data_IF_487514047961
#
_entry.id   IF_487514047961
#
_cell.length_a   1.000
_cell.length_b   1.000
_cell.length_c   1.000
_cell.angle_alpha   90.00
_cell.angle_beta   90.00
_cell.angle_gamma   90.00
#
_symmetry.space_group_name_H-M   'P 1'
#
loop_
_entity.id
_entity.type
_entity.pdbx_description
1 polymer ?
#
# COMPACT_ATOMS: atom_id res chain seq x y z
N UNK A 1 -43.42 14.95 51.41
CA UNK A 1 -43.84 15.79 50.01
C UNK A 1 -43.30 15.67 49.22
N UNK A 2 -43.25 14.84 48.28
CA UNK A 2 -43.71 15.41 47.07
C UNK A 2 -42.28 16.13 45.94
N UNK A 3 -41.83 15.43 45.04
CA UNK A 3 -42.36 14.68 43.67
C UNK A 3 -41.95 15.89 42.66
N UNK A 4 -40.82 15.34 42.18
CA UNK A 4 -40.92 15.45 40.25
C UNK A 4 -39.54 14.84 39.48
N UNK A 5 -40.11 13.76 38.91
CA UNK A 5 -40.11 13.52 38.24
C UNK A 5 -39.34 13.22 37.30
N UNK A 6 -38.92 11.92 36.82
CA UNK A 6 -38.19 11.81 35.53
C UNK A 6 -38.51 12.12 33.86
N UNK A 7 -38.00 12.64 33.31
CA UNK A 7 -37.81 12.80 32.01
C UNK A 7 -36.70 11.51 31.42
N UNK A 8 -36.99 10.40 31.32
CA UNK A 8 -36.58 9.58 30.02
C UNK A 8 -37.02 10.43 28.44
N UNK A 9 -35.56 10.69 27.66
CA UNK A 9 -35.77 11.42 26.65
C UNK A 9 -35.05 9.46 25.99
N UNK A 10 -35.68 8.71 25.46
CA UNK A 10 -35.02 7.80 23.92
C UNK A 10 -35.33 8.83 23.20
N UNK A 11 -33.79 8.45 22.37
CA UNK A 11 -33.61 8.73 21.00
C UNK A 11 -33.09 7.98 20.09
N UNK A 12 -34.18 6.80 19.69
CA UNK A 12 -33.74 5.79 19.07
C UNK A 12 -33.05 6.54 17.77
N UNK A 13 -32.15 6.47 17.50
CA UNK A 13 -31.66 6.63 16.42
C UNK A 13 -31.28 5.18 15.36
N UNK A 14 -32.42 5.44 14.00
CA UNK A 14 -32.39 4.64 13.57
C UNK A 14 -30.91 4.70 12.46
N UNK A 15 -29.91 3.98 12.77
CA UNK A 15 -28.85 4.36 11.57
C UNK A 15 -28.43 3.10 10.79
N UNK A 16 -29.29 3.19 9.25
CA UNK A 16 -29.66 2.89 8.30
C UNK A 16 -28.42 3.38 7.33
N UNK A 17 -27.17 2.59 6.94
CA UNK A 17 -26.84 2.97 5.67
C UNK A 17 -26.57 4.17 4.81
N UNK A 18 -25.90 5.16 4.73
CA UNK A 18 -25.61 5.77 3.34
C UNK A 18 -24.20 6.37 3.89
N UNK A 19 -22.95 5.40 3.57
CA UNK A 19 -21.82 6.40 3.00
C UNK A 19 -22.02 6.21 1.54
N UNK A 20 -21.93 7.06 0.98
CA UNK A 20 -22.30 7.55 -0.56
C UNK A 20 -20.99 8.78 -0.19
N UNK A 21 -19.60 8.98 -0.71
CA UNK A 21 -18.66 9.69 -0.72
C UNK A 21 -19.65 10.73 -1.67
N UNK A 22 -19.85 11.77 -1.45
CA UNK A 22 -20.28 12.93 -2.55
C UNK A 22 -19.14 13.77 -2.43
N UNK A 23 -18.25 13.46 -3.20
CA UNK A 23 -17.77 14.58 -4.15
C UNK A 23 -18.44 15.49 -4.53
N UNK A 24 -18.46 16.73 -4.58
CA UNK A 24 -19.46 17.88 -5.31
C UNK A 24 -19.35 18.19 -6.76
N UNK A 25 -19.54 17.13 -7.66
CA UNK A 25 -19.54 17.73 -8.83
C UNK A 25 -21.19 17.51 -9.53
N UNK A 26 -21.16 19.31 -9.82
CA UNK A 26 -22.68 19.34 -10.28
C UNK A 26 -22.51 18.79 -12.01
N UNK A 27 -22.69 17.75 -11.96
CA UNK A 27 -23.66 16.95 -13.55
C UNK A 27 -23.62 16.02 -13.47
N UNK A 28 -24.96 15.80 -14.15
CA UNK A 28 -25.27 13.72 -13.81
C UNK A 28 -24.13 13.23 -15.12
N UNK A 29 -23.99 12.25 -14.05
CA UNK A 29 -22.75 10.83 -14.34
C UNK A 29 -23.67 9.58 -14.18
N UNK A 30 -23.31 8.60 -14.90
CA UNK A 30 -23.99 7.33 -14.08
C UNK A 30 -22.60 6.69 -13.59
N UNK A 31 -22.48 6.75 -12.45
CA UNK A 31 -21.11 6.51 -11.89
C UNK A 31 -21.04 4.89 -12.01
N UNK A 32 -20.35 4.38 -13.46
CA UNK A 32 -20.29 2.68 -13.02
C UNK A 32 -19.40 2.69 -11.61
N UNK A 33 -20.15 1.95 -11.24
CA UNK A 33 -19.32 1.18 -9.83
C UNK A 33 -18.11 0.64 -10.20
N UNK A 34 -16.63 0.62 -9.49
CA UNK A 34 -15.70 -0.05 -9.91
C UNK A 34 -16.21 -1.57 -9.57
N UNK A 35 -15.95 -2.86 -10.50
CA UNK A 35 -16.25 -3.90 -9.96
C UNK A 35 -15.21 -4.68 -8.14
N UNK A 36 -16.10 -5.53 -8.09
CA UNK A 36 -15.47 -5.85 -6.80
C UNK A 36 -14.48 -6.83 -7.15
N UNK A 37 -13.08 -7.10 -6.21
CA UNK A 37 -12.10 -7.71 -7.13
C UNK A 37 -12.35 -9.36 -6.41
N UNK A 38 -13.14 -9.55 -6.23
CA UNK A 38 -13.79 -11.05 -6.29
C UNK A 38 -14.16 -11.63 -8.02
N UNK A 39 -15.09 -10.54 -7.96
CA UNK A 39 -15.61 -10.64 -9.67
C UNK A 39 -14.66 -10.59 -10.80
N UNK A 40 -13.47 -9.66 -10.68
CA UNK A 40 -12.23 -9.57 -11.04
C UNK A 40 -11.33 -10.84 -11.72
N UNK A 41 -11.57 -11.14 -10.62
CA UNK A 41 -10.68 -12.85 -10.66
C UNK A 41 -11.37 -13.22 -10.57
N UNK A 42 -12.60 -13.91 -11.06
CA UNK A 42 -13.10 -14.88 -11.53
C UNK A 42 -13.16 -14.67 -12.93
N UNK A 43 -13.38 -13.39 -13.74
CA UNK A 43 -13.06 -12.47 -15.66
C UNK A 43 -11.38 -13.20 -15.85
N UNK A 44 -10.89 -12.83 -14.92
CA UNK A 44 -8.99 -13.20 -14.98
C UNK A 44 -8.76 -14.95 -15.18
N UNK A 45 -9.44 -15.35 -14.02
CA UNK A 45 -9.39 -17.01 -14.23
C UNK A 45 -9.98 -17.55 -15.34
N UNK A 46 -11.16 -17.36 -16.15
CA UNK A 46 -11.92 -17.32 -17.45
C UNK A 46 -10.86 -16.99 -18.40
N UNK A 47 -10.12 -16.31 -18.68
CA UNK A 47 -9.43 -15.88 -19.37
C UNK A 47 -9.73 -14.43 -19.93
N UNK A 48 -10.81 -13.86 -19.49
CA UNK A 48 -11.02 -12.25 -20.35
C UNK A 48 -10.42 -11.34 -19.81
N UNK A 49 -10.67 -10.32 -20.02
CA UNK A 49 -9.45 -9.05 -19.97
C UNK A 49 -10.70 -8.64 -18.64
N UNK A 50 -9.64 -7.01 -17.78
CA UNK A 50 -10.36 -5.94 -16.76
C UNK A 50 -9.73 -4.73 -17.08
N UNK A 51 -10.52 -4.11 -16.83
CA UNK A 51 -9.31 -2.78 -16.58
C UNK A 51 -8.91 -2.87 -15.19
N UNK A 52 -7.41 -2.54 -14.65
CA UNK A 52 -6.90 -1.93 -13.67
C UNK A 52 -6.77 -0.33 -13.67
N UNK A 53 -7.79 0.81 -12.94
CA UNK A 53 -6.86 1.81 -12.89
C UNK A 53 -6.11 1.91 -11.38
N UNK A 54 -5.19 3.10 -11.21
CA UNK A 54 -3.96 3.47 -10.36
C UNK A 54 -4.85 4.88 -9.73
N UNK A 55 -4.03 5.36 -9.08
CA UNK A 55 -4.62 6.44 -7.99
C UNK A 55 -4.64 7.74 -9.04
N UNK A 56 -5.39 8.56 -8.75
CA UNK A 56 -4.84 10.18 -9.50
C UNK A 56 -3.81 10.69 -8.91
N UNK A 57 -3.18 10.48 -7.68
CA UNK A 57 -2.01 11.38 -7.45
C UNK A 57 -0.98 10.52 -7.94
N UNK A 58 -0.97 9.57 -8.72
CA UNK A 58 0.27 8.12 -9.33
C UNK A 58 0.06 8.90 -11.02
N UNK A 59 -0.33 7.89 -11.67
CA UNK A 59 -0.15 8.43 -13.25
C UNK A 59 -1.79 8.10 -13.66
N UNK A 60 -2.66 8.28 -12.63
CA UNK A 60 -4.12 8.47 -13.35
C UNK A 60 -4.96 8.03 -14.76
N UNK A 61 -4.29 6.65 -15.18
CA UNK A 61 -4.29 5.67 -15.69
C UNK A 61 -4.95 4.23 -15.67
N UNK A 62 -5.55 3.77 -16.79
CA UNK A 62 -6.33 2.24 -17.06
C UNK A 62 -5.46 1.68 -17.88
N UNK A 63 -5.09 0.42 -17.52
CA UNK A 63 -4.32 -0.62 -18.43
C UNK A 63 -5.69 -1.85 -18.56
N UNK A 64 -5.90 -2.27 -20.09
CA UNK A 64 -6.47 -3.52 -19.99
C UNK A 64 -5.36 -4.63 -19.44
N UNK A 65 -5.91 -5.32 -18.71
CA UNK A 65 -5.24 -6.69 -18.05
C UNK A 65 -5.52 -7.88 -18.21
N UNK A 66 -5.25 -8.98 -18.51
CA UNK A 66 -5.44 -10.12 -18.83
C UNK A 66 -4.04 -11.17 -18.20
N UNK A 67 -4.59 -12.25 -17.82
CA UNK A 67 -3.30 -13.26 -17.33
C UNK A 67 -2.32 -13.51 -18.55
N UNK A 68 -1.20 -13.70 -18.42
CA UNK A 68 -0.43 -13.89 -19.46
C UNK A 68 -0.40 -15.45 -19.88
N UNK A 69 -0.76 -16.44 -19.07
CA UNK A 69 -1.11 -17.64 -19.92
C UNK A 69 -2.86 -18.27 -20.37
N UNK A 70 -2.93 -17.24 -19.91
CA UNK A 70 -4.64 -16.81 -20.71
C UNK A 70 -4.23 -16.15 -22.29
N UNK A 71 -3.71 -15.72 -22.30
CA UNK A 71 -3.51 -14.34 -24.03
C UNK A 71 -3.44 -15.17 -25.20
N UNK A 72 -3.99 -14.93 -25.94
CA UNK A 72 -4.15 -15.28 -27.29
C UNK A 72 -4.46 -14.72 -28.18
N UNK A 73 -4.05 -14.63 -29.77
CA UNK A 73 -4.06 -13.25 -30.64
C UNK A 73 -5.01 -12.66 -30.78
N UNK A 74 -6.07 -13.23 -29.87
CA UNK A 74 -7.35 -12.37 -30.13
C UNK A 74 -7.33 -11.13 -29.17
N UNK A 75 -6.78 -11.77 -27.86
CA UNK A 75 -6.18 -10.64 -26.90
C UNK A 75 -5.33 -9.16 -27.60
N UNK A 76 -4.14 -9.70 -27.52
CA UNK A 76 -3.31 -9.27 -28.31
C UNK A 76 -3.78 -8.08 -29.59
N UNK A 77 -4.15 -8.76 -30.18
CA UNK A 77 -4.76 -7.49 -31.44
C UNK A 77 -6.24 -6.79 -30.69
N UNK A 78 -7.02 -7.61 -29.81
CA UNK A 78 -7.87 -6.19 -29.02
C UNK A 78 -7.21 -5.39 -28.48
N UNK A 79 -6.26 -5.33 -27.84
CA UNK A 79 -5.09 -4.15 -26.94
C UNK A 79 -4.54 -3.54 -27.91
N UNK A 80 -4.04 -4.11 -28.83
CA UNK A 80 -3.46 -3.17 -30.08
C UNK A 80 -3.76 -2.08 -30.82
N UNK A 81 -5.52 -2.61 -30.93
CA UNK A 81 -6.44 -1.87 -32.05
C UNK A 81 -7.43 -0.73 -31.07
N UNK A 82 -7.62 -1.27 -29.43
CA UNK A 82 -8.61 -0.60 -29.14
C UNK A 82 -7.72 0.26 -27.64
N UNK A 83 -6.84 -0.35 -26.93
CA UNK A 83 -6.09 0.61 -26.30
C UNK A 83 -5.17 0.73 -26.52
N UNK A 84 -4.17 0.15 -27.53
CA UNK A 84 -3.69 1.53 -28.23
C UNK A 84 -2.08 1.84 -27.62
N UNK A 85 -2.00 1.08 -26.62
CA UNK A 85 -0.69 1.47 -25.53
C UNK A 85 0.22 0.63 -25.89
N UNK A 86 1.72 0.82 -24.95
CA UNK A 86 2.55 -0.67 -25.26
C UNK A 86 2.22 -1.95 -24.24
N UNK A 87 1.97 -2.75 -25.58
CA UNK A 87 2.00 -4.07 -24.96
C UNK A 87 3.04 -4.53 -23.92
N UNK A 88 2.81 -4.57 -22.63
CA UNK A 88 3.75 -5.14 -21.84
C UNK A 88 3.35 -6.19 -21.13
N UNK A 89 4.30 -6.91 -20.57
CA UNK A 89 4.16 -8.60 -20.17
C UNK A 89 5.47 -8.44 -18.40
N UNK A 90 4.32 -7.92 -17.37
CA UNK A 90 4.75 -7.83 -15.91
C UNK A 90 4.77 -9.30 -15.52
N UNK A 91 6.37 -9.76 -15.05
CA UNK A 91 6.56 -10.98 -14.59
C UNK A 91 7.44 -10.59 -13.61
N UNK A 92 7.30 -12.25 -12.39
CA UNK A 92 7.55 -11.71 -11.13
C UNK A 92 9.49 -11.99 -11.39
N UNK A 93 10.27 -11.45 -10.24
CA UNK A 93 11.15 -11.33 -10.27
C UNK A 93 12.22 -12.30 -10.42
N UNK A 94 11.68 -13.55 -10.00
CA UNK A 94 12.68 -14.98 -10.01
C UNK A 94 12.04 -15.74 -11.63
N UNK A 95 10.67 -15.11 -11.92
CA UNK A 95 10.75 -15.39 -13.39
C UNK A 95 11.95 -14.69 -14.54
N UNK A 96 11.99 -13.34 -14.21
CA UNK A 96 13.14 -12.49 -14.74
C UNK A 96 14.37 -13.36 -15.09
N UNK A 97 14.54 -13.71 -13.78
CA UNK A 97 16.32 -14.27 -13.13
C UNK A 97 16.19 -15.54 -14.14
N UNK A 98 15.05 -15.99 -13.72
CA UNK A 98 14.97 -17.63 -14.42
C UNK A 98 15.60 -17.07 -16.50
N UNK A 99 14.57 -16.63 -16.76
CA UNK A 99 14.86 -16.66 -18.09
C UNK A 99 16.05 -15.24 -18.39
N UNK A 100 17.02 -14.90 -17.31
CA UNK A 100 17.95 -13.70 -17.75
C UNK A 100 17.81 -12.80 -18.16
N UNK A 101 16.03 -12.07 -17.88
CA UNK A 101 15.62 -11.03 -18.47
C UNK A 101 16.63 -9.38 -17.81
N UNK A 102 18.02 -8.95 -18.06
CA UNK A 102 18.49 -8.19 -17.29
C UNK A 102 17.36 -7.06 -17.45
N UNK A 103 17.82 -5.95 -16.76
CA UNK A 103 17.46 -4.40 -16.89
C UNK A 103 17.77 -3.77 -18.39
N UNK A 104 17.00 -2.99 -19.03
CA UNK A 104 17.09 -2.21 -20.13
C UNK A 104 18.02 -1.39 -19.98
N UNK A 105 18.42 -0.69 -18.98
CA UNK A 105 18.85 0.27 -18.70
C UNK A 105 20.23 -0.22 -17.29
N UNK A 106 21.09 0.22 -17.23
CA UNK A 106 21.84 0.36 -15.82
C UNK A 106 21.49 1.03 -14.83
N UNK A 107 21.22 2.23 -15.15
CA UNK A 107 20.94 3.22 -14.43
C UNK A 107 19.39 3.74 -14.68
N UNK A 108 18.46 3.64 -14.02
CA UNK A 108 16.58 4.07 -14.50
C UNK A 108 16.50 4.97 -13.62
N UNK A 109 16.44 6.24 -14.77
CA UNK A 109 16.06 7.89 -14.65
C UNK A 109 14.78 8.07 -14.91
N UNK A 110 13.82 6.91 -15.14
CA UNK A 110 12.49 6.97 -15.24
C UNK A 110 11.56 7.60 -14.21
N UNK A 111 10.87 8.70 -14.28
CA UNK A 111 9.98 9.40 -13.40
C UNK A 111 9.26 8.05 -12.22
N UNK A 112 9.03 6.94 -12.39
CA UNK A 112 7.92 6.17 -11.69
C UNK A 112 9.17 5.10 -11.28
N UNK A 113 10.29 4.84 -12.24
CA UNK A 113 11.34 3.59 -11.95
C UNK A 113 10.64 2.37 -11.88
N UNK A 114 9.67 2.58 -13.51
CA UNK A 114 9.52 0.76 -13.88
C UNK A 114 10.10 0.64 -14.51
N UNK A 115 10.09 -0.84 -14.18
CA UNK A 115 11.28 -1.78 -14.15
C UNK A 115 11.43 -2.71 -16.01
N UNK A 116 11.78 -2.19 -16.75
CA UNK A 116 11.84 -2.32 -18.28
C UNK A 116 13.45 -3.52 -17.69
N UNK A 117 12.77 -4.92 -18.64
CA UNK A 117 13.86 -5.66 -18.98
C UNK A 117 14.32 -5.24 -20.53
N UNK A 118 15.03 -6.05 -20.80
CA UNK A 118 15.77 -6.08 -22.09
C UNK A 118 13.87 -6.92 -22.94
N UNK A 119 13.78 -6.15 -24.03
CA UNK A 119 12.35 -6.90 -25.25
C UNK A 119 13.09 -8.25 -25.58
N UNK A 120 11.94 -8.75 -26.00
CA UNK A 120 12.21 -10.04 -26.18
C UNK A 120 10.88 -10.88 -27.41
N UNK A 121 11.36 -12.18 -28.32
CA UNK A 121 10.63 -12.47 -29.11
C UNK A 121 10.66 -14.16 -29.00
N UNK A 122 9.77 -14.92 -29.41
CA UNK A 122 10.11 -16.16 -29.27
C UNK A 122 10.95 -16.64 -30.04
N UNK A 123 12.22 -17.72 -30.42
CA UNK A 123 12.68 -18.11 -31.07
C UNK A 123 12.45 -19.06 -31.95
N UNK A 124 11.16 -19.89 -31.61
CA UNK A 124 10.51 -20.58 -32.45
C UNK A 124 8.81 -20.09 -32.75
N UNK A 125 7.86 -20.85 -33.67
CA UNK A 125 6.45 -20.36 -33.68
C UNK A 125 6.24 -18.95 -34.04
N UNK A 126 7.15 -18.50 -34.65
CA UNK A 126 6.91 -16.69 -34.78
C UNK A 126 7.92 -16.45 -36.33
N UNK A 127 6.88 -15.51 -36.83
CA UNK A 127 7.55 -15.18 -38.40
C UNK A 127 8.54 -13.68 -37.96
N UNK A 128 7.89 -12.49 -37.73
CA UNK A 128 9.15 -11.31 -37.80
C UNK A 128 8.66 -10.91 -36.23
N UNK A 129 7.84 -11.10 -35.64
CA UNK A 129 7.55 -10.94 -34.86
C UNK A 129 6.15 -9.98 -33.85
N UNK A 130 6.30 -9.56 -34.70
CA UNK A 130 5.42 -8.18 -33.97
C UNK A 130 3.84 -8.73 -34.42
N UNK A 131 3.17 -9.58 -34.98
CA UNK A 131 1.87 -9.64 -35.37
C UNK A 131 1.46 -9.99 -34.47
N UNK A 132 -0.17 -10.13 -33.92
CA UNK A 132 -0.79 -10.50 -32.58
C UNK A 132 -0.17 -11.89 -32.22
N UNK A 133 -0.08 -12.96 -33.50
CA UNK A 133 -0.01 -14.51 -33.06
C UNK A 133 1.57 -14.40 -32.70
N UNK A 134 2.64 -13.63 -33.33
CA UNK A 134 4.02 -13.78 -32.94
C UNK A 134 4.07 -13.29 -31.34
N UNK A 135 3.43 -12.09 -31.09
CA UNK A 135 3.40 -11.93 -29.61
C UNK A 135 3.20 -12.50 -28.64
N UNK A 136 1.40 -12.86 -28.77
CA UNK A 136 0.86 -14.04 -28.65
C UNK A 136 1.75 -15.66 -27.84
N UNK A 137 2.56 -16.00 -29.00
CA UNK A 137 3.43 -17.07 -28.94
C UNK A 137 4.63 -16.65 -27.88
N UNK A 138 4.75 -15.63 -28.10
CA UNK A 138 6.41 -14.67 -27.08
C UNK A 138 6.33 -14.85 -25.99
N UNK A 139 4.66 -14.46 -25.50
CA UNK A 139 3.73 -14.13 -23.94
C UNK A 139 3.71 -15.58 -23.85
N UNK A 140 3.38 -16.70 -24.64
CA UNK A 140 3.09 -18.01 -24.34
C UNK A 140 4.46 -18.62 -23.59
N UNK A 141 5.83 -18.47 -24.49
CA UNK A 141 6.66 -18.95 -24.20
C UNK A 141 7.74 -18.57 -23.34
N UNK A 142 7.22 -17.47 -22.89
CA UNK A 142 8.23 -16.32 -21.49
C UNK A 142 7.13 -17.40 -20.24
N UNK A 143 5.72 -17.33 -20.18
CA UNK A 143 5.35 -17.65 -19.05
C UNK A 143 5.25 -19.98 -18.93
N UNK A 144 5.77 -20.04 -19.91
CA UNK A 144 5.92 -21.68 -20.09
C UNK A 144 6.60 -21.76 -18.86
N UNK A 145 6.70 -23.06 -17.82
CA UNK A 145 7.68 -23.66 -17.01
C UNK A 145 9.15 -23.92 -17.33
N UNK A 146 8.73 -24.64 -18.50
CA UNK A 146 9.60 -25.11 -19.10
C UNK A 146 10.67 -24.79 -19.95
N UNK A 147 10.45 -23.08 -20.61
CA UNK A 147 11.09 -22.51 -21.30
C UNK A 147 12.27 -22.18 -20.23
N UNK A 148 13.55 -22.06 -21.15
CA UNK A 148 14.84 -21.31 -20.58
C UNK A 148 15.06 -20.32 -21.47
N UNK A 149 16.67 -19.48 -21.36
CA UNK A 149 16.32 -18.45 -21.99
C UNK A 149 16.74 -18.13 -23.08
N UNK A 150 17.65 -19.19 -23.51
CA UNK A 150 17.47 -19.38 -25.02
C UNK A 150 16.38 -20.18 -25.94
N UNK A 151 15.47 -20.50 -25.51
CA UNK A 151 14.15 -19.73 -26.48
C UNK A 151 13.30 -18.57 -26.21
N UNK A 152 14.13 -17.43 -26.60
CA UNK A 152 13.77 -16.23 -26.32
C UNK A 152 14.97 -15.66 -27.00
N UNK A 153 14.61 -14.71 -27.93
CA UNK A 153 15.30 -13.65 -28.93
C UNK A 153 15.26 -12.70 -28.08
N UNK A 154 16.39 -12.01 -28.42
CA UNK A 154 16.93 -10.18 -27.26
C UNK A 154 17.52 -9.21 -28.66
N UNK A 155 16.62 -8.38 -29.58
CA UNK A 155 15.85 -7.60 -28.65
C UNK A 155 14.53 -8.12 -29.34
N UNK A 156 13.18 -7.85 -29.00
CA UNK A 156 11.96 -8.42 -29.62
C UNK A 156 10.89 -7.51 -29.57
N UNK A 157 9.71 -7.99 -29.91
CA UNK A 157 8.71 -6.92 -29.53
C UNK A 157 7.54 -7.20 -28.33
N UNK A 158 8.09 -8.00 -27.22
CA UNK A 158 6.98 -7.57 -26.22
C UNK A 158 7.95 -7.02 -25.33
N UNK A 159 7.93 -6.22 -23.91
CA UNK A 159 8.26 -5.94 -23.50
C UNK A 159 8.17 -6.28 -21.58
N UNK A 160 8.89 -6.64 -21.27
CA UNK A 160 9.19 -7.58 -19.94
C UNK A 160 9.29 -6.16 -18.89
N UNK A 161 8.13 -6.54 -17.67
CA UNK A 161 8.01 -6.06 -16.89
C UNK A 161 8.79 -6.71 -15.38
N UNK A 162 9.78 -6.66 -15.04
CA UNK A 162 10.00 -7.33 -13.34
C UNK A 162 8.83 -6.34 -12.32
N UNK A 163 8.04 -6.91 -11.77
CA UNK A 163 7.42 -6.87 -10.88
C UNK A 163 8.29 -6.96 -9.45
N UNK A 164 7.87 -6.23 -9.09
CA UNK A 164 8.53 -6.16 -7.37
C UNK A 164 7.95 -7.15 -6.66
N UNK A 165 9.06 -8.10 -5.96
CA UNK A 165 8.52 -9.05 -4.46
C UNK A 165 7.57 -8.51 -3.93
N UNK A 166 6.42 -8.98 -3.70
CA UNK A 166 5.38 -8.31 -2.52
C UNK A 166 4.29 -7.73 -3.18
N UNK A 167 4.22 -7.36 -4.39
CA UNK A 167 3.34 -7.42 -5.51
C UNK A 167 2.68 -5.69 -5.10
N UNK A 168 1.50 -5.32 -4.96
CA UNK A 168 0.97 -4.08 -4.90
C UNK A 168 1.08 -3.71 -3.42
N UNK A 169 1.14 -4.00 -2.72
CA UNK A 169 1.92 -3.95 -0.88
C UNK A 169 3.15 -3.59 -1.20
N UNK A 170 4.09 -3.68 -2.31
CA UNK A 170 5.24 -2.72 -1.91
C UNK A 170 5.00 -2.09 -2.77
N UNK A 171 4.47 -2.21 -4.56
CA UNK A 171 4.55 -1.12 -5.13
C UNK A 171 3.48 -1.10 -5.76
N UNK A 172 2.66 0.21 -5.07
CA UNK A 172 0.79 -0.24 -6.27
C UNK A 172 0.72 0.26 -7.31
N UNK A 173 1.00 -0.63 -8.33
CA UNK A 173 1.12 0.01 -9.53
C UNK A 173 0.44 -1.15 -10.56
N UNK A 174 0.35 -1.24 -11.90
CA UNK A 174 -0.64 -1.92 -12.95
C UNK A 174 0.46 -3.01 -12.97
N UNK A 175 1.47 -2.62 -12.95
CA UNK A 175 2.38 -4.27 -13.03
C UNK A 175 2.79 -4.99 -12.05
N UNK A 176 2.67 -4.22 -10.84
CA UNK A 176 2.46 -5.49 -9.86
C UNK A 176 0.69 -6.11 -9.66
N UNK A 177 -0.36 -5.02 -9.65
CA UNK A 177 -1.72 -5.71 -9.80
C UNK A 177 -1.85 -6.66 -10.89
N UNK A 178 -1.35 -6.75 -11.94
CA UNK A 178 -1.53 -7.98 -12.77
C UNK A 178 -0.86 -9.36 -12.47
N UNK A 179 0.16 -9.31 -12.28
CA UNK A 179 0.59 -10.56 -11.54
C UNK A 179 0.48 -11.18 -10.50
N UNK A 180 -0.24 -9.80 -9.40
CA UNK A 180 -0.90 -10.82 -7.87
C UNK A 180 -2.51 -10.82 -8.63
N UNK A 181 -3.54 -10.16 -9.91
CA UNK A 181 -4.50 -10.71 -10.08
C UNK A 181 -4.43 -12.30 -10.34
N UNK A 182 -3.49 -12.52 -11.50
CA UNK A 182 -3.22 -13.70 -11.78
C UNK A 182 -2.88 -14.70 -11.18
N UNK A 183 -2.14 -14.22 -9.59
CA UNK A 183 -1.62 -15.01 -8.89
C UNK A 183 -3.19 -15.47 -8.28
N UNK A 184 -3.95 -14.61 -7.28
CA UNK A 184 -5.09 -14.90 -7.22
C UNK A 184 -6.29 -15.57 -7.94
N UNK A 185 -6.44 -15.51 -8.75
CA UNK A 185 -7.01 -15.99 -9.94
C UNK A 185 -6.28 -17.77 -9.88
N UNK A 186 -5.34 -17.90 -9.46
CA UNK A 186 -4.95 -19.70 -9.49
C UNK A 186 -3.91 -19.47 -10.74
N UNK A 187 -3.88 -18.86 -11.49
CA UNK A 187 -2.92 -18.70 -13.26
C UNK A 187 -1.02 -18.36 -12.34
N UNK A 188 -0.99 -18.50 -13.34
CA UNK A 188 0.83 -18.10 -13.22
C UNK A 188 1.00 -16.64 -13.27
N UNK A 189 1.85 -16.20 -11.89
CA UNK A 189 1.74 -14.72 -11.65
C UNK A 189 2.75 -14.21 -12.70
N UNK A 190 1.55 -13.82 -13.85
CA UNK A 190 2.25 -13.14 -14.91
C UNK A 190 0.76 -12.18 -16.00
N UNK A 191 0.96 -11.07 -15.59
CA UNK A 191 0.16 -10.48 -16.46
C UNK A 191 0.20 -9.94 -17.89
N UNK A 192 -0.49 -9.60 -18.57
CA UNK A 192 -0.16 -8.46 -19.91
C UNK A 192 -0.94 -7.34 -19.55
N UNK A 193 0.04 -6.43 -19.78
CA UNK A 193 -1.40 -5.23 -19.53
C UNK A 193 -0.72 -4.46 -20.70
N UNK A 194 -1.39 -3.23 -21.30
CA UNK A 194 -1.63 -2.53 -22.40
C UNK A 194 -2.11 -1.15 -21.91
N UNK A 195 -1.76 0.31 -21.91
CA UNK A 195 -2.71 1.50 -21.31
C UNK A 195 -3.57 1.97 -22.15
N UNK A 196 -4.59 2.69 -21.92
CA UNK A 196 -5.36 2.76 -22.91
C UNK A 196 -5.59 4.01 -22.96
N UNK A 197 -5.70 4.47 -24.21
CA UNK A 197 -5.26 5.91 -24.84
C UNK A 197 -6.97 6.22 -25.65
N UNK A 198 -7.31 7.52 -25.27
CA UNK A 198 -8.21 8.21 -26.38
C UNK A 198 -7.85 7.94 -28.13
N UNK A 199 -8.74 8.28 -28.56
CA UNK A 199 -8.64 8.36 -30.18
C UNK A 199 -7.62 9.21 -30.68
N UNK A 200 -7.74 10.67 -30.03
CA UNK A 200 -6.45 11.23 -30.04
C UNK A 200 -5.21 11.37 -29.77
N UNK A 201 -4.95 10.15 -29.12
CA UNK A 201 -3.76 9.91 -28.26
C UNK A 201 -3.37 10.23 -27.35
N UNK A 202 -4.14 11.02 -26.75
CA UNK A 202 -4.31 10.99 -24.96
C UNK A 202 -4.29 9.79 -24.50
N UNK A 203 -4.13 10.02 -22.96
CA UNK A 203 -4.43 9.30 -21.79
C UNK A 203 -5.97 9.34 -21.87
N UNK A 204 -6.34 7.86 -21.53
CA UNK A 204 -8.13 8.08 -21.33
C UNK A 204 -7.30 7.97 -19.42
N UNK A 205 -8.80 8.79 -18.72
CA UNK A 205 -8.75 8.73 -17.23
C UNK A 205 -10.11 8.12 -16.86
N UNK A 206 -10.51 8.47 -15.87
CA UNK A 206 -11.52 7.49 -15.09
C UNK A 206 -12.77 7.59 -16.12
N UNK A 207 -13.35 9.22 -16.29
CA UNK A 207 -14.75 9.38 -17.22
C UNK A 207 -14.28 8.40 -18.40
N UNK A 208 -13.38 8.67 -19.41
CA UNK A 208 -13.36 7.49 -20.62
C UNK A 208 -13.30 6.34 -20.46
N UNK A 209 -12.78 5.97 -19.52
CA UNK A 209 -12.42 4.04 -18.95
C UNK A 209 -13.67 3.75 -18.63
N UNK A 210 -14.44 4.48 -18.07
CA UNK A 210 -16.23 4.06 -17.70
C UNK A 210 -16.95 3.66 -18.63
N UNK A 211 -16.59 4.63 -20.05
CA UNK A 211 -17.30 4.00 -21.18
C UNK A 211 -16.35 3.16 -22.18
N UNK A 212 -15.39 2.97 -22.32
CA UNK A 212 -14.67 1.70 -22.60
C UNK A 212 -14.85 0.50 -21.94
N UNK A 213 -15.13 0.60 -20.69
CA UNK A 213 -15.89 -0.58 -20.16
C UNK A 213 -17.04 -1.29 -20.32
N UNK A 214 -18.04 0.22 -20.78
CA UNK A 214 -19.16 -0.64 -20.53
C UNK A 214 -19.59 -0.53 -21.97
N UNK A 215 -19.11 -0.10 -23.27
CA UNK A 215 -18.86 -0.47 -24.19
C UNK A 215 -18.12 -1.51 -24.45
N UNK A 216 -17.04 -2.40 -24.14
CA UNK A 216 -16.49 -3.49 -24.58
C UNK A 216 -16.82 -4.68 -23.01
N UNK A 217 -17.68 -4.25 -22.81
CA UNK A 217 -18.00 -5.00 -21.42
C UNK A 217 -17.36 -5.95 -20.55
N UNK A 218 -16.45 -4.56 -19.89
CA UNK A 218 -15.22 -5.17 -18.93
C UNK A 218 -15.58 -4.68 -17.55
N UNK A 219 -14.66 -5.44 -16.56
CA UNK A 219 -15.13 -5.18 -15.28
C UNK A 219 -13.72 -4.16 -15.06
N UNK A 220 -13.85 -3.10 -13.96
CA UNK A 220 -13.36 -2.38 -13.83
C UNK A 220 -12.90 -2.44 -12.12
N UNK A 221 -11.15 -2.21 -12.01
CA UNK A 221 -11.40 -2.35 -10.22
C UNK A 221 -10.09 -1.18 -10.56
N UNK A 222 -9.57 -1.07 -9.08
CA UNK A 222 -8.98 -0.05 -8.60
C UNK A 222 -7.32 -0.44 -7.88
N UNK A 223 -6.54 -0.21 -8.40
CA UNK A 223 -5.27 -0.96 -7.38
C UNK A 223 -5.26 -0.76 -6.18
N UNK A 224 -5.84 0.51 -5.21
CA UNK A 224 -6.41 0.39 -3.88
C UNK A 224 -6.91 -0.52 -3.56
N UNK A 225 -8.18 -0.98 -4.33
CA UNK A 225 -9.18 -1.98 -4.41
C UNK A 225 -8.22 -3.26 -3.85
N UNK A 226 -7.61 -3.40 -4.90
CA UNK A 226 -6.53 -4.72 -4.57
C UNK A 226 -5.87 -4.83 -3.40
N UNK A 227 -4.92 -3.59 -3.33
CA UNK A 227 -4.44 -3.41 -1.80
C UNK A 227 -5.06 -4.10 -0.77
N UNK A 228 -6.61 -3.05 -0.65
CA UNK A 228 -7.73 -3.67 0.46
C UNK A 228 -7.73 -5.05 0.51
N UNK A 229 -8.06 -5.56 -0.57
CA UNK A 229 -8.05 -7.38 -0.78
C UNK A 229 -7.54 -8.42 -0.32
N UNK A 230 -6.32 -8.02 -0.81
CA UNK A 230 -5.15 -8.58 -0.36
C UNK A 230 -4.45 -8.22 1.10
N UNK A 231 -4.78 -7.40 1.66
CA UNK A 231 -4.62 -6.79 3.24
C UNK A 231 -5.57 -7.93 4.19
N UNK A 232 -6.85 -7.87 3.77
CA UNK A 232 -7.59 -8.17 4.26
C UNK A 232 -8.05 -10.13 4.24
N UNK A 233 -7.46 -10.78 3.29
CA UNK A 233 -7.23 -11.83 3.13
C UNK A 233 -5.72 -12.56 3.26
N UNK A 234 -4.89 -11.90 3.11
CA UNK A 234 -3.32 -12.55 3.21
C UNK A 234 -3.10 -12.51 4.77
N UNK A 235 -2.54 -13.66 5.41
CA UNK A 235 -1.03 -12.82 6.60
C UNK A 235 0.01 -12.79 6.68
N UNK A 236 0.13 -11.38 6.38
CA UNK A 236 1.19 -10.76 6.13
C UNK A 236 2.67 -10.66 7.16
N UNK A 237 2.29 -11.11 8.09
CA UNK A 237 3.00 -11.11 9.39
C UNK A 237 2.94 -12.49 9.76
N UNK A 238 4.63 -12.56 10.66
CA UNK A 238 4.96 -13.90 11.55
C UNK A 238 5.57 -13.06 12.84
N UNK A 239 4.85 -14.12 13.90
CA UNK A 239 5.92 -13.64 15.12
C UNK A 239 7.17 -14.52 15.04
N UNK A 240 7.90 -14.07 15.54
CA UNK A 240 9.25 -14.53 15.28
C UNK A 240 9.61 -14.90 16.76
N UNK A 241 9.75 -13.90 17.32
CA UNK A 241 10.52 -13.90 19.01
C UNK A 241 9.52 -12.92 20.17
N UNK A 242 9.70 -13.68 21.03
CA UNK A 242 8.88 -13.02 22.48
C UNK A 242 9.97 -12.98 23.65
N UNK A 243 9.79 -11.81 24.54
CA UNK A 243 10.60 -12.00 25.48
C UNK A 243 10.16 -10.82 26.76
N UNK A 244 10.24 -11.08 28.00
CA UNK A 244 10.07 -9.87 28.78
C UNK A 244 11.83 -8.71 28.47
N UNK A 245 10.95 -7.66 28.39
CA UNK A 245 12.13 -6.43 27.94
C UNK A 245 11.65 -5.25 29.34
N UNK A 246 12.64 -5.61 30.13
CA UNK A 246 12.37 -3.95 31.27
C UNK A 246 12.90 -2.71 30.71
N UNK A 247 12.08 -2.07 30.62
CA UNK A 247 12.21 -0.64 30.79
C UNK A 247 12.26 0.98 31.62
N UNK A 248 13.01 1.94 31.44
CA UNK A 248 12.57 2.85 32.34
C UNK A 248 10.98 3.45 32.71
N UNK A 249 10.10 2.47 31.86
CA UNK A 249 8.51 2.83 31.71
C UNK A 249 8.11 1.52 32.50
N UNK A 250 8.45 0.66 32.89
CA UNK A 250 8.15 -0.70 33.62
C UNK A 250 8.55 -1.47 32.61
N UNK A 251 7.87 -2.74 33.04
CA UNK A 251 8.11 -4.14 32.11
C UNK A 251 7.22 -4.75 30.87
N UNK A 252 7.81 -5.03 29.81
CA UNK A 252 6.96 -4.99 28.49
C UNK A 252 7.52 -6.82 28.40
N UNK A 253 6.43 -7.16 27.68
CA UNK A 253 6.50 -7.88 27.24
C UNK A 253 6.46 -7.58 25.47
N UNK A 254 7.82 -7.48 24.87
CA UNK A 254 8.38 -7.35 23.05
C UNK A 254 8.72 -8.49 22.38
N UNK A 255 7.60 -8.40 21.13
CA UNK A 255 7.26 -9.88 20.46
C UNK A 255 7.84 -8.63 18.94
N UNK A 256 8.43 -9.62 18.39
CA UNK A 256 9.10 -9.12 17.19
C UNK A 256 8.01 -9.76 15.96
N UNK A 257 7.62 -8.92 15.21
CA UNK A 257 6.66 -9.33 14.05
C UNK A 257 7.63 -9.05 12.66
N UNK A 258 7.40 -10.28 11.99
CA UNK A 258 8.38 -10.40 10.42
C UNK A 258 7.45 -9.98 9.29
N UNK A 259 7.04 -9.06 8.25
CA UNK A 259 6.78 -8.79 7.71
C UNK A 259 6.84 -9.85 6.15
N UNK A 260 6.18 -11.08 5.97
CA UNK A 260 6.58 -11.95 5.26
C UNK A 260 6.72 -11.49 3.56
N UNK A 261 6.52 -10.33 3.31
CA UNK A 261 6.35 -9.54 2.12
C UNK A 261 7.47 -8.85 1.97
N UNK A 262 8.40 -8.08 2.47
CA UNK A 262 9.24 -7.73 2.81
C UNK A 262 10.59 -7.71 3.92
N UNK A 263 10.41 -8.38 3.98
CA UNK A 263 11.08 -8.87 5.28
C UNK A 263 11.67 -8.48 6.51
N UNK A 264 10.78 -6.71 6.62
CA UNK A 264 10.93 -5.92 7.67
C UNK A 264 10.11 -6.60 8.77
N UNK A 265 11.06 -6.33 9.72
CA UNK A 265 10.67 -6.23 11.53
C UNK A 265 10.22 -5.63 12.36
N UNK A 266 8.56 -5.52 12.73
CA UNK A 266 8.02 -4.55 13.73
C UNK A 266 8.16 -5.38 15.36
N UNK A 267 8.13 -4.34 16.08
CA UNK A 267 7.89 -4.78 17.55
C UNK A 267 6.99 -4.15 18.11
N UNK A 268 5.89 -5.13 18.74
CA UNK A 268 5.28 -4.76 19.45
C UNK A 268 5.73 -4.83 21.26
N UNK A 269 5.67 -3.25 21.74
CA UNK A 269 5.30 -3.58 22.95
C UNK A 269 4.26 -4.03 24.14
N UNK A 270 4.27 -5.09 24.67
CA UNK A 270 2.66 -5.14 25.64
C UNK A 270 2.98 -4.55 27.05
N UNK A 271 2.05 -4.29 27.53
CA UNK A 271 1.77 -4.53 28.97
C UNK A 271 0.05 -4.84 29.38
N UNK A 272 0.10 -5.99 30.43
CA UNK A 272 -0.73 -6.46 30.49
C UNK A 272 -1.41 -7.48 29.77
N UNK A 273 -2.60 -7.91 29.90
CA UNK A 273 -3.61 -8.83 29.19
C UNK A 273 -4.47 -7.99 27.85
N UNK A 274 -4.06 -8.26 26.83
CA UNK A 274 -4.49 -7.56 25.57
C UNK A 274 -5.62 -8.02 24.78
N UNK A 275 -5.97 -9.24 25.13
CA UNK A 275 -6.51 -10.07 24.51
C UNK A 275 -8.35 -9.93 24.82
N UNK A 276 -9.39 -9.83 24.18
CA UNK A 276 -10.79 -9.59 24.17
C UNK A 276 -11.48 -8.39 23.93
N UNK A 277 -12.49 -8.05 24.40
CA UNK A 277 -13.61 -7.50 23.84
C UNK A 277 -12.85 -6.43 24.37
N UNK A 278 -12.34 -5.80 25.46
CA UNK A 278 -12.44 -4.54 26.44
C UNK A 278 -11.60 -3.36 25.55
N UNK A 279 -11.42 -2.73 25.61
CA UNK A 279 -11.20 -1.54 24.78
C UNK A 279 -9.27 -1.24 25.37
N UNK A 280 -8.63 -1.18 24.41
CA UNK A 280 -7.09 -1.88 24.86
C UNK A 280 -6.55 -0.07 24.56
N UNK A 281 -5.61 0.56 26.08
CA UNK A 281 -4.78 1.55 24.58
C UNK A 281 -3.46 1.25 23.63
N UNK A 282 -3.69 1.98 22.48
CA UNK A 282 -2.98 1.34 21.68
C UNK A 282 -2.01 2.26 20.83
N UNK A 283 -0.82 3.03 20.60
CA UNK A 283 0.05 3.26 19.56
C UNK A 283 0.68 2.77 19.05
N UNK A 284 -0.12 3.17 17.18
CA UNK A 284 0.89 2.68 16.52
C UNK A 284 1.85 4.08 15.94
N UNK A 285 3.01 3.25 16.09
CA UNK A 285 4.37 4.71 16.11
C UNK A 285 5.32 4.09 14.49
N UNK A 286 5.72 5.02 13.75
CA UNK A 286 6.23 4.51 12.55
C UNK A 286 7.67 5.33 13.17
N UNK A 287 9.19 4.06 13.12
CA UNK A 287 10.10 4.56 13.50
C UNK A 287 10.75 5.84 12.71
N UNK A 288 11.21 6.86 13.98
CA UNK A 288 11.35 8.45 13.60
C UNK A 288 12.82 8.13 14.19
N UNK A 289 13.82 7.52 13.73
CA UNK A 289 15.62 7.93 14.49
C UNK A 289 15.63 8.64 15.03
N UNK A 290 15.72 10.00 14.42
CA UNK A 290 16.57 11.47 15.02
C UNK A 290 15.46 11.80 15.88
N UNK A 291 14.01 11.44 15.93
CA UNK A 291 13.16 12.23 17.13
C UNK A 291 13.42 11.32 18.37
N UNK A 292 13.04 9.61 17.87
CA UNK A 292 12.90 8.93 18.68
C UNK A 292 14.63 8.00 19.72
N UNK A 293 15.45 8.03 18.55
CA UNK A 293 16.82 8.18 19.40
C UNK A 293 17.53 9.41 19.63
N UNK A 294 17.64 10.53 18.87
CA UNK A 294 18.06 11.75 19.76
C UNK A 294 18.06 12.45 20.14
N UNK A 295 16.19 12.59 20.44
CA UNK A 295 15.40 13.64 20.91
C UNK A 295 15.13 14.65 20.08
N UNK A 296 15.25 14.82 19.05
CA UNK A 296 15.30 15.94 17.45
C UNK A 296 13.73 16.69 17.76
N UNK A 297 13.69 17.50 18.19
CA UNK A 297 12.44 18.57 18.09
C UNK A 297 11.76 19.31 17.48
N UNK A 298 12.67 18.52 15.90
CA UNK A 298 11.81 18.91 14.80
C UNK A 298 10.58 18.59 14.72
N UNK A 299 10.22 17.41 15.03
CA UNK A 299 9.15 16.71 15.06
C UNK A 299 9.06 16.64 16.47
N UNK A 300 7.17 16.04 17.09
CA UNK A 300 6.58 15.56 18.01
C UNK A 300 6.79 14.64 18.37
N UNK A 301 7.07 13.33 17.53
CA UNK A 301 7.16 12.08 17.13
C UNK A 301 7.60 11.22 18.56
N UNK A 302 9.17 11.23 18.79
CA UNK A 302 9.69 11.12 20.10
C UNK A 302 8.72 11.16 21.56
N UNK A 303 8.23 12.41 21.00
CA UNK A 303 7.70 12.73 22.58
C UNK A 303 5.97 11.92 22.48
N UNK A 304 5.35 11.85 21.68
CA UNK A 304 4.26 11.22 21.53
C UNK A 304 5.23 9.39 21.87
N UNK A 305 5.70 9.04 21.41
CA UNK A 305 6.41 7.75 21.49
C UNK A 305 6.63 7.34 23.18
N UNK A 306 7.11 8.04 23.89
CA UNK A 306 7.42 8.25 25.13
C UNK A 306 6.62 8.92 26.62
N UNK A 307 5.86 9.48 25.68
CA UNK A 307 4.02 9.79 26.50
C UNK A 307 3.26 8.40 26.15
N UNK A 308 3.50 7.96 25.22
CA UNK A 308 2.10 6.56 25.15
C UNK A 308 3.02 4.97 25.56
N UNK A 309 3.87 5.07 25.92
CA UNK A 309 4.78 4.29 27.52
C UNK A 309 4.20 4.61 28.40
N UNK A 310 4.62 5.68 28.88
CA UNK A 310 4.54 6.43 30.05
C UNK A 310 2.37 5.61 30.10
N UNK A 311 1.85 6.30 29.59
CA UNK A 311 0.32 6.22 29.60
C UNK A 311 -0.10 4.65 29.89
N UNK A 312 0.75 4.19 28.93
CA UNK A 312 0.33 2.61 28.89
C UNK A 312 1.26 1.69 30.04
N UNK A 313 1.91 2.48 30.73
CA UNK A 313 2.55 1.74 32.05
C UNK A 313 1.31 1.98 33.39
N UNK A 314 1.16 3.62 33.08
CA UNK A 314 0.04 4.26 34.12
C UNK A 314 -0.93 3.22 34.60
N UNK A 315 -1.55 2.77 32.99
CA UNK A 315 -2.74 2.06 32.79
C UNK A 315 -2.40 0.26 33.08
N UNK A 316 -1.04 0.23 33.23
CA UNK A 316 -0.32 -1.08 33.23
C UNK A 316 -0.89 -2.10 32.36
N UNK A 317 -2.00 -1.80 31.18
CA UNK A 317 -2.56 -2.36 29.88
C UNK A 317 -2.41 -1.61 28.70
N UNK A 318 -1.39 -1.80 27.53
CA UNK A 318 -1.43 -1.43 26.33
C UNK A 318 -0.22 -1.83 25.28
N UNK A 319 -0.80 -1.26 24.20
CA UNK A 319 0.56 -1.59 23.18
C UNK A 319 0.89 -0.65 22.61
N UNK A 320 2.53 -0.57 22.45
CA UNK A 320 2.96 0.52 21.82
C UNK A 320 3.36 -0.78 20.22
N UNK A 321 2.57 -0.38 19.29
CA UNK A 321 2.87 -1.16 17.62
C UNK A 321 4.60 -0.43 17.15
N UNK A 322 5.62 -0.30 16.96
CA UNK A 322 6.95 0.34 16.86
C UNK A 322 6.47 -0.22 15.04
N UNK A 323 6.42 0.47 14.18
CA UNK A 323 7.05 0.49 12.93
C UNK A 323 8.37 0.58 11.92
N UNK A 324 8.69 -0.57 12.36
CA UNK A 324 10.15 -0.15 11.29
C UNK A 324 9.64 -0.57 9.70
N UNK A 325 10.59 -0.03 9.33
CA UNK A 325 10.77 0.11 7.69
C UNK A 325 12.19 -0.26 7.17
N UNK A 326 12.46 -1.20 6.53
CA UNK A 326 14.01 -1.58 5.98
C UNK A 326 14.38 -0.83 4.91
N UNK A 327 13.68 -0.58 3.96
CA UNK A 327 14.11 0.00 2.80
C UNK A 327 15.38 1.78 2.87
N UNK A 328 15.75 1.75 3.83
CA UNK A 328 15.18 3.19 4.66
C UNK A 328 16.85 3.55 4.94
N UNK A 329 17.97 3.05 4.55
CA UNK A 329 19.28 3.80 4.39
C UNK A 329 18.71 4.97 3.49
N UNK A 330 17.84 5.22 2.13
CA UNK A 330 17.27 6.28 2.16
C UNK A 330 16.43 6.91 2.63
N UNK A 331 15.70 6.82 3.58
CA UNK A 331 14.95 6.79 4.25
C UNK A 331 15.57 8.35 4.95
N UNK A 332 16.28 7.78 6.20
CA UNK A 332 17.21 8.57 6.87
C UNK A 332 17.30 9.88 5.92
N UNK A 333 18.22 9.56 4.91
CA UNK A 333 18.55 10.85 3.96
C UNK A 333 17.38 11.49 3.79
N UNK A 334 16.18 10.71 3.26
CA UNK A 334 15.14 11.87 2.96
C UNK A 334 14.50 12.16 3.85
N UNK A 335 14.63 12.07 4.84
CA UNK A 335 13.95 12.50 6.59
C UNK A 335 14.88 13.70 6.37
N UNK A 336 16.38 13.53 6.44
CA UNK A 336 17.46 14.73 6.66
C UNK A 336 17.00 15.89 5.55
N UNK A 337 16.53 15.23 4.32
CA UNK A 337 16.27 16.52 2.89
C UNK A 337 15.07 17.40 3.75
N UNK A 338 14.16 16.73 4.28
CA UNK A 338 12.92 16.90 4.27
C UNK A 338 13.30 18.32 5.22
N UNK A 339 13.42 18.13 6.49
CA UNK A 339 14.07 19.07 7.69
C UNK A 339 15.01 19.81 6.90
N UNK A 340 15.88 19.51 6.02
CA UNK A 340 16.90 20.89 5.57
C UNK A 340 15.98 21.49 4.68
N UNK A 341 15.25 21.53 3.93
CA UNK A 341 14.03 21.62 3.13
C UNK A 341 13.41 22.74 3.68
N UNK A 342 12.57 22.13 5.23
CA UNK A 342 11.63 22.94 6.21
C UNK A 342 12.36 24.44 6.41
N UNK A 343 13.80 24.36 6.38
CA UNK A 343 14.50 25.04 7.32
C UNK A 343 14.71 26.10 6.37
N UNK A 344 15.23 25.92 4.99
CA UNK A 344 15.36 26.61 3.84
C UNK A 344 14.69 27.02 3.28
N UNK A 345 13.64 26.35 2.84
CA UNK A 345 11.70 27.02 2.67
C UNK A 345 11.00 27.71 2.90
N UNK A 346 10.99 27.33 4.28
CA UNK A 346 9.84 27.70 5.54
C UNK A 346 8.34 26.78 4.95
N UNK A 347 8.50 25.80 4.75
CA UNK A 347 7.90 24.37 3.83
C UNK A 347 7.36 24.14 5.35
N UNK A 348 6.17 23.41 5.25
CA UNK A 348 5.31 22.54 6.34
C UNK A 348 6.16 21.23 6.31
N UNK A 349 6.36 20.85 7.50
CA UNK A 349 6.67 18.66 6.89
C UNK A 349 5.70 18.22 5.59
N UNK A 350 4.67 18.47 5.82
CA UNK A 350 3.78 18.05 4.60
C UNK A 350 4.67 18.38 3.41
N UNK A 351 4.55 19.02 2.90
CA UNK A 351 4.92 19.99 1.29
C UNK A 351 6.55 19.30 1.07
N UNK A 352 7.52 19.84 2.07
CA UNK A 352 8.98 19.04 2.25
C UNK A 352 8.64 17.64 1.92
N UNK A 353 8.01 16.83 2.52
CA UNK A 353 7.71 15.46 2.49
C UNK A 353 7.41 15.36 1.14
N UNK A 354 6.34 15.93 0.58
CA UNK A 354 5.81 15.88 -1.11
C UNK A 354 7.50 15.88 -1.94
N UNK A 355 8.10 16.62 -2.08
CA UNK A 355 9.22 16.82 -2.53
C UNK A 355 10.32 15.93 -2.27
N UNK A 356 10.82 15.35 -1.33
CA UNK A 356 11.47 14.71 -0.98
C UNK A 356 11.11 12.92 -1.26
N UNK A 357 9.99 12.45 -1.37
CA UNK A 357 9.64 10.96 -0.99
C UNK A 357 9.75 10.77 0.20
N UNK A 358 9.76 11.36 1.91
CA UNK A 358 9.54 10.94 2.57
C UNK A 358 8.24 10.87 3.47
N UNK A 359 8.02 9.83 3.67
CA UNK A 359 6.48 9.19 4.63
C UNK A 359 5.48 9.21 4.20
N UNK A 360 5.51 8.94 2.35
CA UNK A 360 4.59 9.02 1.76
C UNK A 360 3.73 7.46 1.71
N UNK A 361 4.13 6.38 2.25
CA UNK A 361 3.74 4.77 2.68
C UNK A 361 3.92 4.73 3.89
N UNK A 362 2.44 5.08 4.46
CA UNK A 362 2.46 4.09 5.88
C UNK A 362 1.65 2.89 5.76
N UNK A 363 2.51 1.55 6.04
CA UNK A 363 1.46 0.15 6.05
C UNK A 363 0.35 0.03 7.29
N UNK A 364 -0.61 0.86 7.68
CA UNK A 364 -1.71 0.74 8.02
C UNK A 364 -2.21 -1.21 8.61
N UNK A 365 -2.02 -1.96 7.57
CA UNK A 365 -2.44 -3.09 6.88
C UNK A 365 -1.59 -4.28 8.03
N UNK A 366 -0.46 -4.23 8.00
CA UNK A 366 0.73 -4.25 8.85
C UNK A 366 0.23 -4.33 10.09
N UNK A 367 0.18 -3.18 10.55
CA UNK A 367 -0.32 -3.02 12.15
C UNK A 367 -1.40 -3.47 12.38
N UNK A 368 -2.38 -3.19 11.95
CA UNK A 368 -3.78 -4.29 12.10
C UNK A 368 -3.68 -5.33 12.40
N UNK A 369 -3.08 -6.67 11.24
CA UNK A 369 -2.92 -7.54 11.40
C UNK A 369 -2.26 -8.10 12.76
N UNK A 370 -0.91 -7.17 13.36
CA UNK A 370 0.07 -7.31 14.28
C UNK A 370 -1.36 -7.12 15.76
N UNK A 371 -2.10 -5.85 15.69
CA UNK A 371 -3.00 -5.77 16.38
C UNK A 371 -3.56 -6.88 16.48
N UNK A 372 -4.57 -7.35 15.42
CA UNK A 372 -5.19 -8.64 15.61
C UNK A 372 -4.89 -10.04 16.09
N UNK A 373 -3.38 -10.70 15.69
CA UNK A 373 -2.81 -11.54 16.45
C UNK A 373 -2.77 -11.25 17.76
N UNK A 374 -2.61 -10.56 18.12
CA UNK A 374 -2.30 -10.17 19.96
C UNK A 374 -4.20 -10.48 20.28
N UNK A 375 -4.65 -10.42 19.49
CA UNK A 375 -6.14 -10.89 19.74
C UNK A 375 -7.11 -9.38 20.32
N UNK A 376 -6.53 -8.35 20.26
CA UNK A 376 -7.40 -6.88 20.56
C UNK A 376 -8.39 -7.00 19.47
N UNK A 377 -9.77 -6.38 19.88
CA UNK A 377 -10.96 -6.53 19.40
C UNK A 377 -11.62 -4.46 19.24
N UNK A 378 -11.22 -4.38 19.97
CA UNK A 378 -11.53 -2.68 20.60
C UNK A 378 -10.23 -2.09 20.63
N UNK A 379 -9.84 -0.86 19.90
CA UNK A 379 -8.92 0.13 20.50
C UNK A 379 -9.03 1.54 20.68
N UNK A 380 -8.38 1.86 22.06
CA UNK A 380 -8.31 3.04 22.37
C UNK A 380 -7.13 3.71 21.98
N UNK A 381 -7.15 4.38 20.77
CA UNK A 381 -5.74 5.40 19.94
C UNK A 381 -5.59 5.84 20.49
N UNK A 382 -4.27 6.29 21.28
CA UNK A 382 -3.04 6.94 21.29
C UNK A 382 -2.65 7.89 20.48
N UNK A 383 -3.05 8.70 19.81
CA UNK A 383 -3.16 9.88 18.82
C UNK A 383 -3.34 11.32 18.95
N UNK A 384 -2.74 12.91 18.47
CA UNK A 384 -2.94 13.81 18.38
C UNK A 384 -3.80 14.46 17.36
N UNK A 385 -3.47 13.27 16.05
CA UNK A 385 -4.01 13.32 14.95
C UNK A 385 -4.37 11.62 14.72
N UNK A 386 -6.14 11.15 15.00
CA UNK A 386 -6.49 10.27 14.54
C UNK A 386 -6.63 10.06 12.99
N UNK A 387 -5.97 8.60 12.79
CA UNK A 387 -5.97 8.69 11.02
C UNK A 387 -7.93 8.39 10.79
N UNK A 388 -8.41 8.64 9.50
CA UNK A 388 -9.30 8.10 9.10
C UNK A 388 -9.11 6.75 8.99
N UNK A 389 -9.59 6.04 9.92
CA UNK A 389 -9.82 4.47 10.66
C UNK A 389 -10.18 3.49 9.43
N UNK A 390 -10.27 3.80 7.69
CA UNK A 390 -11.17 2.82 6.80
C UNK A 390 -10.44 1.31 7.10
N UNK A 391 -8.72 1.60 6.78
CA UNK A 391 -8.16 -0.06 7.21
C UNK A 391 -8.37 -1.03 8.27
N UNK A 392 -8.88 -0.11 9.30
CA UNK A 392 -8.74 -1.66 10.59
C UNK A 392 -10.41 -2.28 10.19
N UNK A 393 -11.33 -1.87 9.59
CA UNK A 393 -12.61 -2.41 10.10
C UNK A 393 -12.45 -3.67 8.98
N UNK A 394 -11.49 -4.03 8.78
CA UNK A 394 -11.22 -5.23 7.28
C UNK A 394 -10.82 -6.24 8.82
N UNK A 395 -10.30 -5.98 9.80
CA UNK A 395 -9.74 -7.09 10.54
C UNK A 395 -10.39 -7.23 11.98
N UNK A 396 -11.64 -7.28 11.95
CA UNK A 396 -12.30 -7.07 13.27
C UNK A 396 -11.68 -6.59 14.42
N UNK A 397 -11.07 -5.53 14.05
CA UNK A 397 -10.66 -4.54 14.75
C UNK A 397 -11.40 -3.07 14.70
N UNK A 398 -12.14 -2.97 15.92
CA UNK A 398 -13.03 -1.20 16.14
C UNK A 398 -11.85 0.05 16.96
N UNK A 399 -11.96 1.12 16.62
CA UNK A 399 -11.27 2.43 17.01
C UNK A 399 -12.65 2.48 17.92
N UNK A 400 -12.54 2.43 19.12
CA UNK A 400 -13.84 2.93 19.85
C UNK A 400 -13.72 4.50 20.80
N UNK A 401 -12.40 4.43 20.55
CA UNK A 401 -12.19 6.04 21.18
C UNK A 401 -10.49 6.83 20.62
N UNK A 402 -10.46 7.93 20.96
CA UNK A 402 -9.23 8.46 20.68
C UNK A 402 -8.51 9.17 22.09
N UNK A 403 -7.50 8.49 22.90
CA UNK A 403 -6.98 9.43 23.69
C UNK A 403 -5.62 10.50 23.01
N UNK A 404 -5.54 11.83 23.81
CA UNK A 404 -4.86 12.93 23.01
C UNK A 404 -3.45 12.23 23.80
N UNK A 405 -2.24 12.45 23.13
CA UNK A 405 -0.52 12.01 24.03
C UNK A 405 -0.40 13.55 24.95
N UNK A 406 -1.13 15.05 24.37
CA UNK A 406 -0.69 16.24 25.13
C UNK A 406 0.30 17.13 23.48
N UNK A 407 0.99 18.10 24.02
CA UNK A 407 1.68 18.97 23.18
C UNK A 407 3.03 19.03 24.02
N UNK A 408 4.54 18.71 23.68
CA UNK A 408 5.95 18.80 23.70
C UNK A 408 5.54 20.10 24.76
N UNK A 409 6.28 20.56 25.77
CA UNK A 409 6.82 22.30 26.39
C UNK A 409 7.61 22.96 25.05
N UNK A 410 6.69 24.07 24.83
CA UNK A 410 7.49 24.61 23.58
C UNK A 410 9.45 24.43 23.39
N UNK A 411 9.49 24.49 21.71
CA UNK A 411 10.60 24.82 21.77
C UNK A 411 11.71 25.81 22.42
N UNK A 412 11.05 27.07 22.83
CA UNK A 412 11.48 28.00 23.55
C UNK A 412 12.04 27.68 24.91
N UNK A 413 11.04 26.96 25.72
CA UNK A 413 11.26 26.57 26.84
C UNK A 413 12.27 25.10 27.39
N UNK A 414 12.59 24.66 26.25
CA UNK A 414 13.33 23.18 26.43
C UNK A 414 15.13 23.83 25.57
N UNK A 415 14.89 25.18 25.04
CA UNK A 415 16.25 25.35 24.50
C UNK A 415 16.71 26.57 25.20
N UNK A 416 15.88 27.06 26.60
CA UNK A 416 16.40 28.03 27.36
C UNK A 416 17.26 26.97 28.37
N UNK A 417 18.42 27.25 28.83
CA UNK A 417 18.84 26.25 29.89
C UNK A 417 18.41 27.06 31.14
N UNK A 418 17.89 26.50 32.28
CA UNK A 418 18.11 26.76 33.46
C UNK A 418 18.77 27.96 34.16
N UNK A 419 17.96 28.77 34.05
CA UNK A 419 19.23 30.15 34.62
C UNK A 419 18.60 30.50 36.28
N UNK A 420 18.24 29.22 36.98
CA UNK A 420 17.48 28.97 38.01
C UNK A 420 18.78 28.96 39.36
N UNK A 421 20.36 28.89 38.95
CA UNK A 421 21.08 29.22 39.88
C UNK A 421 22.13 29.71 39.51
N UNK A 422 21.54 30.93 39.36
CA UNK A 422 22.40 32.62 40.06
C UNK A 422 22.07 33.65 40.57
N UNK A 423 21.26 33.06 41.84
CA UNK A 423 20.82 33.77 42.98
C UNK A 423 20.83 33.18 43.99
N UNK A 424 21.72 33.02 44.47
CA UNK A 424 22.22 33.03 46.32
C UNK A 424 22.93 33.74 46.45
#
# INVERSE_FOLDING_TARGET
MESVISQRFRLSVNITSKFSRTLNYRNRTLFVALSSISEAVADIHDGKMIIIVDDEDRENEGDLVCAAEKTTPEIINFMARHARGLICLPLTEDRCDELHLTTQVADNTSFLGTAFTVSIDARKGITTGISASDRATTIQTAVDPQSRPQDLARPGHIFPLRARNGGVLVRPGQTEASVDIARIAGLYPAGVICEIMNEDGTMSRLPELEKFATQHNLKMISVADLVRYRISKETLVRRVVETDLPTVYGRFRAIAYENIVNGDVHLAMVMGSVAGDDPVLVRVHTENVTCDMFGSLIDDTGFQLHTALEKIAADARGVVLYLRQREHSVDLVNQLRTYARMQESGLNKREASLETGYGVDRDYGVGAQILHDLGLRQILLLSNHPPKVAALEGFELSVVGNVPLGEPASLKDQLEPNNREQRS
#
